data_IF_561163142997
#
_entry.id   IF_561163142997
#
_cell.length_a   1.000
_cell.length_b   1.000
_cell.length_c   1.000
_cell.angle_alpha   90.00
_cell.angle_beta   90.00
_cell.angle_gamma   90.00
#
_symmetry.space_group_name_H-M   'P 1'
#
loop_
_entity.id
_entity.type
_entity.pdbx_description
1 polymer ?
#
# COMPACT_ATOMS: atom_id res chain seq x y z
N UNK A 1 5.59 -9.72 -1.83
CA UNK A 1 5.13 -9.32 -0.17
C UNK A 1 5.67 -7.75 -0.26
N UNK A 2 5.26 -6.55 0.16
CA UNK A 2 5.27 -5.65 -0.19
C UNK A 2 5.00 -4.36 0.78
N UNK A 3 5.34 -5.10 2.37
CA UNK A 3 5.72 -4.79 3.49
C UNK A 3 6.96 -5.69 4.09
N UNK A 4 7.79 -4.84 5.09
CA UNK A 4 8.77 -4.98 5.12
C UNK A 4 8.97 -5.19 7.02
N UNK A 5 8.14 -4.21 7.32
CA UNK A 5 8.31 -3.75 8.88
C UNK A 5 7.28 -2.93 9.11
N UNK A 6 6.63 -3.49 10.60
CA UNK A 6 5.12 -2.85 11.29
C UNK A 6 6.07 -2.45 12.80
N UNK A 7 6.17 -0.78 13.25
CA UNK A 7 6.28 -0.93 14.41
C UNK A 7 5.32 -0.20 14.94
N UNK A 8 5.07 -0.51 16.17
CA UNK A 8 4.20 0.51 17.15
C UNK A 8 4.90 1.25 18.27
N UNK A 9 4.83 2.80 18.28
CA UNK A 9 6.08 3.81 19.04
C UNK A 9 4.97 4.21 19.92
N UNK A 10 5.43 4.18 21.01
CA UNK A 10 5.02 5.52 22.13
C UNK A 10 5.44 6.97 21.71
N UNK A 11 4.24 8.10 22.22
CA UNK A 11 4.69 9.18 21.94
C UNK A 11 5.95 9.87 22.36
N UNK A 12 6.42 9.15 23.24
CA UNK A 12 7.87 9.23 24.04
C UNK A 12 8.64 8.60 23.55
N UNK A 13 8.58 8.15 22.28
CA UNK A 13 9.67 8.02 21.29
C UNK A 13 10.17 6.51 22.10
N UNK A 14 9.21 5.37 22.59
CA UNK A 14 10.24 3.89 22.87
C UNK A 14 9.41 3.16 22.19
N UNK A 15 9.94 2.16 21.23
CA UNK A 15 9.55 1.10 20.76
C UNK A 15 8.79 -0.16 21.67
N UNK A 16 7.32 -0.03 21.69
CA UNK A 16 6.74 -0.74 22.39
C UNK A 16 6.61 -2.33 20.95
N UNK A 17 6.77 -2.53 19.92
CA UNK A 17 6.47 -3.86 19.34
C UNK A 17 6.97 -3.42 18.23
N UNK A 18 7.67 -4.66 17.45
CA UNK A 18 8.32 -4.44 16.24
C UNK A 18 8.51 -5.79 15.15
N UNK A 19 7.67 -5.78 14.59
CA UNK A 19 7.43 -7.11 13.72
C UNK A 19 8.36 -6.61 12.41
N UNK A 20 9.20 -7.82 11.97
CA UNK A 20 9.78 -7.84 10.68
C UNK A 20 9.59 -8.82 9.99
N UNK A 21 8.49 -8.54 8.79
CA UNK A 21 7.83 -9.11 7.62
C UNK A 21 8.66 -9.78 6.60
N UNK A 22 9.29 -9.47 6.28
CA UNK A 22 10.19 -9.58 5.59
C UNK A 22 11.82 -9.08 5.05
N UNK A 23 12.43 -9.50 4.67
CA UNK A 23 13.80 -8.56 4.30
C UNK A 23 13.99 -7.62 3.21
N UNK A 24 14.06 -6.45 3.10
CA UNK A 24 13.83 -4.88 2.34
C UNK A 24 14.85 -5.51 1.22
N UNK A 25 14.01 -5.19 -0.33
CA UNK A 25 15.46 -5.43 -1.40
C UNK A 25 16.28 -4.63 -1.33
N UNK A 26 17.51 -5.24 -1.90
CA UNK A 26 18.75 -4.08 -2.13
C UNK A 26 18.66 -3.07 -3.37
N UNK A 27 19.03 -1.66 -3.35
CA UNK A 27 18.93 -0.92 -4.09
C UNK A 27 17.63 -0.48 -4.93
N UNK A 28 16.84 0.25 -3.93
CA UNK A 28 15.60 0.27 -4.43
C UNK A 28 15.02 1.12 -3.22
N UNK A 29 14.23 2.58 -3.86
CA UNK A 29 13.55 3.37 -2.62
C UNK A 29 12.07 2.76 -2.10
N UNK A 30 12.28 2.68 -0.89
CA UNK A 30 11.38 2.38 0.01
C UNK A 30 10.36 3.67 0.84
N UNK A 31 9.10 3.45 0.91
CA UNK A 31 8.23 4.28 1.70
C UNK A 31 8.77 3.78 3.28
N UNK A 32 9.07 5.01 4.37
CA UNK A 32 8.63 4.48 5.44
C UNK A 32 7.52 5.76 5.93
N UNK A 33 6.44 4.56 6.21
CA UNK A 33 5.19 5.40 6.52
C UNK A 33 4.70 5.41 7.81
N UNK A 34 4.46 7.00 8.51
CA UNK A 34 3.84 7.28 9.38
C UNK A 34 2.52 7.36 9.63
N UNK A 35 1.88 6.65 10.92
CA UNK A 35 0.32 6.86 11.42
C UNK A 35 0.37 7.30 12.71
N UNK A 36 -0.01 8.60 12.82
CA UNK A 36 -0.07 9.35 13.79
C UNK A 36 -1.80 9.06 14.54
N UNK A 37 -1.50 8.43 15.87
CA UNK A 37 -3.21 7.87 16.30
C UNK A 37 -3.16 8.67 18.04
N UNK A 38 -2.42 9.58 17.91
CA UNK A 38 -2.30 10.77 19.16
C UNK A 38 -3.69 11.49 18.84
N UNK A 39 -4.21 11.22 20.80
CA UNK A 39 -5.83 12.07 21.13
C UNK A 39 -5.67 13.57 20.19
N UNK A 40 -6.22 14.11 19.04
CA UNK A 40 -6.16 15.23 19.16
C UNK A 40 -7.15 16.25 19.88
N UNK A 41 -6.20 16.22 21.04
CA UNK A 41 -6.37 17.70 22.09
C UNK A 41 -7.30 19.13 21.24
N UNK A 42 -8.23 19.51 21.09
CA UNK A 42 -9.07 20.64 20.75
C UNK A 42 -7.93 21.84 21.14
N UNK A 43 -6.86 21.58 21.74
CA UNK A 43 -6.27 22.92 22.28
C UNK A 43 -5.81 23.92 20.83
N UNK A 44 -5.73 24.79 20.83
CA UNK A 44 -5.44 26.00 19.68
C UNK A 44 -4.11 26.00 18.76
N UNK A 45 -3.83 25.37 18.04
CA UNK A 45 -2.23 25.24 17.80
C UNK A 45 -1.72 26.52 17.70
N UNK A 46 -0.72 25.89 19.00
CA UNK A 46 0.30 27.28 19.08
C UNK A 46 0.82 27.88 18.06
N UNK A 47 0.64 29.34 18.19
CA UNK A 47 1.28 29.72 16.86
C UNK A 47 3.11 30.09 17.90
N UNK A 48 3.56 29.04 17.10
CA UNK A 48 4.78 29.14 17.41
C UNK A 48 5.48 30.28 16.79
N UNK A 49 6.22 31.09 17.78
CA UNK A 49 7.21 31.99 17.01
C UNK A 49 7.95 31.38 15.91
N UNK A 50 8.45 32.22 15.23
CA UNK A 50 9.82 31.88 14.39
C UNK A 50 10.80 31.39 14.48
N UNK A 51 11.39 31.75 15.79
CA UNK A 51 12.74 31.51 16.54
C UNK A 51 12.54 30.01 16.58
N UNK A 52 11.10 29.71 17.60
CA UNK A 52 10.74 28.12 17.98
C UNK A 52 10.44 27.07 16.60
N UNK A 53 9.81 28.01 15.67
CA UNK A 53 9.52 27.12 14.60
C UNK A 53 11.06 26.70 13.98
N UNK A 54 12.06 27.59 13.62
CA UNK A 54 12.90 26.88 13.25
C UNK A 54 14.27 26.09 13.86
N UNK A 55 13.85 26.33 15.62
CA UNK A 55 14.45 25.41 16.52
C UNK A 55 14.43 23.96 16.77
N UNK A 56 12.83 23.74 16.51
CA UNK A 56 11.90 22.95 16.43
C UNK A 56 11.96 21.80 14.83
N UNK A 57 12.51 22.78 13.36
CA UNK A 57 12.63 22.00 12.08
C UNK A 57 14.21 21.90 12.55
N UNK A 58 15.09 22.79 12.92
CA UNK A 58 16.17 22.05 12.87
C UNK A 58 16.66 20.81 13.91
N UNK A 59 16.17 20.89 15.06
CA UNK A 59 16.11 19.46 16.05
C UNK A 59 15.66 18.20 14.67
N UNK A 60 14.38 18.49 14.47
CA UNK A 60 13.94 17.42 13.51
C UNK A 60 14.89 17.15 12.12
N UNK A 61 15.32 17.92 11.88
CA UNK A 61 16.41 17.31 10.91
C UNK A 61 17.70 17.28 11.60
N UNK A 62 18.15 17.33 13.18
CA UNK A 62 19.20 16.64 13.25
C UNK A 62 18.91 15.63 13.58
N UNK A 63 17.89 15.36 13.68
CA UNK A 63 17.20 13.84 14.71
C UNK A 63 17.22 13.08 13.67
N UNK A 64 16.66 13.48 12.39
CA UNK A 64 16.51 12.51 11.24
C UNK A 64 17.70 11.98 10.48
N UNK A 65 19.19 12.75 10.51
CA UNK A 65 19.87 12.99 9.95
C UNK A 65 20.52 11.80 10.90
N UNK A 66 21.02 11.93 12.31
CA UNK A 66 21.48 10.68 12.81
C UNK A 66 20.69 9.44 12.96
N UNK A 67 19.37 9.59 13.11
CA UNK A 67 18.75 8.71 12.51
C UNK A 67 19.03 7.63 11.14
N UNK A 68 18.82 8.35 10.27
CA UNK A 68 19.92 7.96 8.38
C UNK A 68 21.06 7.30 9.38
N UNK A 69 21.95 7.55 9.78
CA UNK A 69 23.68 7.68 10.00
C UNK A 69 23.21 6.45 10.88
N UNK A 70 22.68 6.16 11.89
CA UNK A 70 22.56 4.82 12.84
C UNK A 70 22.16 3.67 11.87
N UNK A 71 21.18 3.75 10.90
CA UNK A 71 20.66 2.42 10.52
C UNK A 71 20.91 1.96 9.07
N UNK A 72 22.76 3.15 8.91
CA UNK A 72 23.33 3.04 7.30
C UNK A 72 21.77 2.98 6.25
N UNK A 73 20.99 4.17 6.17
CA UNK A 73 20.15 4.09 5.15
C UNK A 73 20.46 5.96 4.67
N UNK A 74 19.69 5.88 3.87
CA UNK A 74 20.12 7.33 2.66
C UNK A 74 18.82 7.81 2.73
N UNK A 75 19.20 8.67 3.61
CA UNK A 75 17.36 9.77 3.04
C UNK A 75 18.13 10.71 2.46
N UNK A 76 17.09 10.68 1.28
CA UNK A 76 17.24 12.08 -0.13
C UNK A 76 16.17 12.65 -0.07
N UNK A 77 15.30 12.50 0.21
CA UNK A 77 13.67 13.49 0.07
C UNK A 77 12.93 13.47 1.45
N UNK A 78 12.77 13.89 2.03
CA UNK A 78 11.36 14.49 2.87
C UNK A 78 10.40 14.72 2.65
N UNK A 79 9.18 14.42 2.47
CA UNK A 79 8.23 14.80 1.66
C UNK A 79 6.55 14.98 2.67
N UNK A 80 6.87 16.53 3.42
CA UNK A 80 5.69 16.48 4.02
C UNK A 80 4.39 17.06 3.66
N UNK A 81 3.37 16.52 3.63
CA UNK A 81 2.15 17.40 3.46
C UNK A 81 1.25 18.08 4.63
N UNK A 82 1.12 18.96 3.71
CA UNK A 82 0.45 20.01 5.11
C UNK A 82 -1.31 19.97 5.05
N UNK A 83 -1.21 18.28 6.41
CA UNK A 83 -2.49 18.64 6.35
C UNK A 83 -3.94 20.10 6.31
N UNK A 84 -4.19 20.74 4.99
CA UNK A 84 -5.13 22.09 5.52
C UNK A 84 -6.30 21.35 6.05
N UNK A 85 -6.24 21.87 7.27
CA UNK A 85 -7.20 21.78 7.93
C UNK A 85 -8.36 21.78 7.66
N UNK A 86 -9.26 21.21 6.96
CA UNK A 86 -10.87 21.76 6.11
C UNK A 86 -11.69 21.98 7.36
N UNK A 87 -11.39 22.79 7.90
CA UNK A 87 -12.99 23.19 8.85
C UNK A 87 -13.89 23.14 8.49
N UNK A 88 -14.46 22.25 7.82
CA UNK A 88 -15.85 21.33 7.93
C UNK A 88 -16.03 19.93 7.83
N UNK A 89 -15.69 19.31 8.38
CA UNK A 89 -15.98 17.92 8.22
C UNK A 89 -16.06 17.34 9.47
N UNK A 90 -16.58 17.08 10.74
CA UNK A 90 -16.29 16.41 12.11
C UNK A 90 -15.52 15.22 11.79
N UNK A 91 -14.29 14.90 11.30
CA UNK A 91 -13.54 13.70 11.90
C UNK A 91 -13.42 13.17 13.31
N UNK A 92 -14.66 12.81 13.98
CA UNK A 92 -14.74 12.40 14.87
C UNK A 92 -13.57 11.59 15.42
N UNK A 93 -12.56 11.50 14.82
CA UNK A 93 -11.79 10.27 15.44
C UNK A 93 -11.03 11.07 16.75
N UNK A 94 -11.80 10.63 17.79
CA UNK A 94 -11.33 10.88 18.79
C UNK A 94 -10.53 9.26 19.16
N UNK A 95 -9.33 9.33 18.36
CA UNK A 95 -8.44 8.15 18.61
C UNK A 95 -8.20 8.15 20.81
N UNK A 96 -7.90 6.71 21.17
CA UNK A 96 -7.68 6.49 22.92
C UNK A 96 -6.54 7.18 23.12
N UNK A 97 -5.53 7.09 22.48
CA UNK A 97 -4.49 7.28 22.72
C UNK A 97 -2.84 8.01 22.22
N UNK A 98 -1.87 7.89 22.51
CA UNK A 98 -0.80 8.38 22.00
C UNK A 98 0.35 7.87 21.28
N UNK A 99 -0.23 7.34 20.28
CA UNK A 99 0.49 6.08 19.29
C UNK A 99 0.84 6.18 17.73
N UNK A 100 2.14 6.23 17.84
CA UNK A 100 2.78 6.44 16.30
C UNK A 100 3.06 5.19 15.76
N UNK A 101 2.21 4.49 14.99
CA UNK A 101 2.25 3.54 14.14
C UNK A 101 2.93 3.97 12.56
N UNK A 102 4.69 2.79 12.70
CA UNK A 102 5.32 3.23 11.40
C UNK A 102 5.45 1.73 10.54
N UNK A 103 5.39 1.78 9.26
CA UNK A 103 5.71 0.49 8.29
C UNK A 103 6.82 0.94 7.57
N UNK A 104 7.77 -0.10 7.17
CA UNK A 104 8.04 0.17 5.43
C UNK A 104 8.04 -0.68 4.32
N UNK A 105 7.45 -0.02 3.39
CA UNK A 105 6.53 -0.81 2.34
C UNK A 105 7.19 -0.25 0.78
N UNK A 106 6.87 -0.85 -0.23
CA UNK A 106 7.37 -0.37 -1.78
C UNK A 106 6.45 1.08 -1.87
N UNK A 107 7.13 1.65 -2.71
CA UNK A 107 6.84 3.06 -3.05
C UNK A 107 5.77 3.00 -3.86
N UNK A 108 5.58 2.23 -4.49
CA UNK A 108 3.86 2.34 -5.68
C UNK A 108 2.56 2.16 -4.72
N UNK A 109 2.96 1.58 -3.36
CA UNK A 109 1.44 1.62 -2.48
C UNK A 109 0.69 2.56 -2.60
N UNK A 110 -0.36 2.38 -3.02
CA UNK A 110 -1.26 3.56 -2.47
C UNK A 110 -1.80 4.24 -0.73
N UNK A 111 -1.14 5.39 -0.59
CA UNK A 111 -1.19 5.88 0.45
C UNK A 111 -2.82 5.35 1.07
N UNK A 112 -3.49 6.26 0.74
CA UNK A 112 -4.99 5.54 1.32
C UNK A 112 -5.42 4.57 1.41
N UNK A 113 -5.17 3.51 0.89
CA UNK A 113 -5.58 1.81 0.90
C UNK A 113 -4.03 1.30 2.15
N UNK A 114 -3.10 2.26 2.59
CA UNK A 114 -2.10 1.51 3.70
C UNK A 114 -2.72 2.16 4.52
N UNK A 115 -3.38 3.48 4.58
CA UNK A 115 -3.79 4.61 5.93
C UNK A 115 -5.19 3.27 6.41
N UNK A 116 -6.02 2.87 5.52
CA UNK A 116 -6.83 2.03 5.77
C UNK A 116 -6.45 0.79 6.53
N UNK A 117 -5.59 0.39 6.11
CA UNK A 117 -5.04 -0.75 6.73
C UNK A 117 -4.72 -0.80 7.66
N UNK A 118 -3.83 0.22 8.08
CA UNK A 118 -3.32 0.69 9.52
C UNK A 118 -4.13 0.82 10.57
N UNK A 119 -5.00 2.05 9.64
CA UNK A 119 -6.55 2.09 11.29
C UNK A 119 -7.26 0.92 11.23
N UNK A 120 -7.41 -0.45 10.50
CA UNK A 120 -7.41 -1.93 11.22
C UNK A 120 -7.44 -2.28 11.75
N UNK A 121 -5.46 -2.49 11.83
CA UNK A 121 -4.52 -2.82 12.72
C UNK A 121 -4.85 -2.32 14.16
N UNK A 122 -4.52 -0.74 13.91
CA UNK A 122 -4.75 0.51 15.22
C UNK A 122 -6.23 -0.15 16.25
N UNK A 123 -7.50 -0.25 15.52
CA UNK A 123 -8.73 -0.45 16.01
C UNK A 123 -8.51 -1.94 16.41
N UNK A 124 -8.16 -3.05 15.96
CA UNK A 124 -8.57 -4.20 16.30
C UNK A 124 -7.39 -4.97 17.36
N UNK A 125 -6.21 -4.28 17.47
CA UNK A 125 -5.36 -4.59 18.41
C UNK A 125 -4.47 -3.80 18.82
N UNK A 126 -4.52 -2.67 18.43
CA UNK A 126 -3.85 -1.90 18.86
C UNK A 126 -4.60 -0.92 20.44
N UNK A 127 -6.01 -0.58 20.05
CA UNK A 127 -6.64 0.57 20.86
C UNK A 127 -7.13 -0.45 22.22
N UNK A 128 -6.97 -1.58 22.50
CA UNK A 128 -7.69 -2.45 23.39
C UNK A 128 -6.86 -2.55 24.30
N UNK A 129 -5.47 -2.00 24.03
CA UNK A 129 -4.18 -2.15 24.93
C UNK A 129 -3.31 -0.80 25.21
N UNK A 130 -4.09 0.28 24.86
CA UNK A 130 -3.88 1.73 25.75
C UNK A 130 -4.70 1.71 26.50
N UNK A 131 -3.33 2.34 28.32
CA UNK A 131 -2.30 2.75 27.78
C UNK A 131 -1.06 1.63 27.15
N UNK A 132 -0.27 1.43 26.48
CA UNK A 132 0.79 1.14 25.71
C UNK A 132 1.53 0.26 27.26
N UNK A 133 1.39 -0.37 27.89
CA UNK A 133 2.42 -1.14 28.84
C UNK A 133 3.39 -2.27 28.89
N UNK A 134 4.60 -2.14 29.08
CA UNK A 134 5.37 -2.78 28.47
C UNK A 134 5.43 -4.42 29.39
N UNK A 135 4.10 -4.95 30.20
CA UNK A 135 3.66 -5.65 30.29
C UNK A 135 2.56 -6.62 29.75
N UNK A 136 1.79 -5.56 28.67
CA UNK A 136 0.99 -6.59 27.35
C UNK A 136 1.91 -6.53 26.15
N UNK A 137 2.31 -7.40 26.04
CA UNK A 137 2.62 -7.98 24.86
C UNK A 137 1.97 -8.32 24.13
N UNK A 138 1.85 -7.82 22.40
CA UNK A 138 0.86 -8.50 21.26
C UNK A 138 0.80 -9.95 21.46
N UNK A 139 0.19 -10.95 21.69
CA UNK A 139 -0.24 -12.46 21.37
C UNK A 139 0.19 -12.65 20.03
N UNK A 140 0.24 -13.89 19.90
CA UNK A 140 0.49 -14.28 18.30
C UNK A 140 -0.38 -14.18 17.98
N UNK A 141 -1.52 -14.58 18.44
CA UNK A 141 -3.07 -14.65 17.69
C UNK A 141 -2.97 -12.92 16.94
N UNK A 142 -2.63 -12.11 17.64
CA UNK A 142 -2.46 -10.54 17.25
C UNK A 142 -1.85 -10.23 16.07
N UNK A 143 -0.31 -10.79 16.03
CA UNK A 143 0.80 -10.53 15.20
C UNK A 143 0.27 -11.26 13.47
N UNK A 144 -0.41 -12.90 13.87
CA UNK A 144 -0.82 -13.26 12.56
C UNK A 144 -2.00 -12.58 12.16
N UNK A 145 -3.03 -11.86 13.02
CA UNK A 145 -3.95 -10.70 12.06
C UNK A 145 -3.46 -9.19 11.76
N UNK A 146 -2.23 -8.91 11.90
CA UNK A 146 -1.41 -7.92 11.30
C UNK A 146 -1.11 -8.40 10.67
N UNK A 147 -0.20 -9.79 10.15
CA UNK A 147 -0.19 -9.66 8.96
C UNK A 147 -0.79 -10.19 8.14
N UNK A 148 -2.11 -10.85 8.17
CA UNK A 148 -3.19 -10.92 7.42
C UNK A 148 -3.47 -9.96 6.98
N UNK A 149 -3.74 -8.92 7.45
CA UNK A 149 -4.31 -7.42 7.15
C UNK A 149 -3.26 -6.83 5.94
N UNK A 150 -1.86 -6.77 6.57
CA UNK A 150 -0.84 -6.13 5.40
C UNK A 150 -0.49 -7.44 4.47
N UNK A 151 -0.85 -8.33 4.50
CA UNK A 151 -0.53 -9.02 3.28
C UNK A 151 -1.91 -9.69 2.19
N UNK A 152 -3.11 -8.93 2.48
CA UNK A 152 -4.29 -8.86 2.07
C UNK A 152 -4.72 -10.63 2.06
N UNK A 153 -4.53 -11.24 3.10
CA UNK A 153 -4.82 -12.81 2.86
C UNK A 153 -6.27 -13.04 2.70
N UNK A 154 -7.04 -12.55 2.86
CA UNK A 154 -8.70 -12.83 2.21
C UNK A 154 -8.83 -12.73 0.62
N UNK A 155 -7.86 -11.50 -0.02
CA UNK A 155 -8.15 -11.00 -1.22
C UNK A 155 -7.53 -12.29 -1.82
N UNK A 156 -6.22 -12.64 -1.58
CA UNK A 156 -5.10 -13.88 -2.62
C UNK A 156 -6.33 -15.15 -1.79
N UNK A 157 -6.77 -15.49 -0.84
CA UNK A 157 -7.29 -16.48 -0.72
C UNK A 157 -8.92 -17.31 -1.33
N UNK A 158 -9.44 -15.73 -1.64
CA UNK A 158 -10.27 -15.84 -2.97
C UNK A 158 -9.91 -15.91 -4.31
N UNK A 159 -8.77 -15.85 -4.63
CA UNK A 159 -8.16 -15.64 -6.27
C UNK A 159 -7.65 -17.29 -6.13
N UNK A 160 -7.40 -17.70 -5.11
CA UNK A 160 -6.90 -19.19 -4.72
C UNK A 160 -7.68 -19.91 -4.72
N UNK A 161 -9.08 -19.46 -4.42
CA UNK A 161 -9.93 -20.51 -4.23
C UNK A 161 -10.54 -20.51 -5.64
N UNK A 162 -10.58 -19.83 -6.78
CA UNK A 162 -10.99 -19.65 -8.22
C UNK A 162 -9.96 -19.80 -9.62
N UNK A 163 -8.70 -20.15 -8.52
CA UNK A 163 -7.38 -20.28 -9.98
C UNK A 163 -7.37 -21.33 -10.88
N UNK A 164 -8.21 -22.51 -10.83
CA UNK A 164 -8.71 -22.86 -12.30
C UNK A 164 -9.69 -22.01 -13.52
N UNK A 165 -10.44 -21.13 -12.84
CA UNK A 165 -11.46 -20.45 -13.88
C UNK A 165 -10.22 -19.53 -14.02
N UNK A 166 -9.37 -18.78 -13.09
CA UNK A 166 -9.11 -17.48 -13.56
C UNK A 166 -7.92 -17.79 -14.44
N UNK A 167 -7.36 -18.87 -14.46
CA UNK A 167 -5.84 -19.35 -15.05
C UNK A 167 -6.50 -19.58 -16.35
N UNK A 168 -7.50 -20.14 -16.87
CA UNK A 168 -8.45 -20.62 -17.92
C UNK A 168 -8.57 -19.39 -18.74
N UNK A 169 -9.17 -18.63 -18.27
CA UNK A 169 -9.76 -17.08 -18.63
C UNK A 169 -8.46 -16.02 -19.07
N UNK A 170 -7.32 -16.09 -18.74
CA UNK A 170 -6.40 -15.41 -17.93
C UNK A 170 -5.46 -15.69 -19.50
N UNK A 171 -5.29 -17.12 -19.45
CA UNK A 171 -4.47 -17.93 -21.04
C UNK A 171 -5.42 -17.50 -22.05
N UNK A 172 -6.58 -17.43 -22.12
CA UNK A 172 -7.64 -17.49 -23.51
C UNK A 172 -7.48 -15.93 -24.10
N UNK A 173 -7.29 -15.11 -23.23
CA UNK A 173 -7.15 -13.54 -22.98
C UNK A 173 -5.71 -13.53 -23.71
N UNK A 174 -4.74 -13.87 -22.90
CA UNK A 174 -3.56 -14.20 -23.30
C UNK A 174 -2.70 -14.27 -24.58
N UNK A 175 -3.78 -15.29 -25.38
CA UNK A 175 -3.64 -16.14 -26.14
C UNK A 175 -4.56 -14.82 -27.56
N UNK A 176 -5.22 -14.42 -26.95
CA UNK A 176 -6.31 -13.39 -28.22
C UNK A 176 -5.73 -12.55 -28.41
N UNK A 177 -5.03 -11.79 -27.51
CA UNK A 177 -4.48 -10.50 -27.45
C UNK A 177 -3.20 -10.59 -27.85
N UNK A 178 -2.44 -11.38 -27.78
CA UNK A 178 -1.11 -11.67 -27.54
C UNK A 178 -0.34 -10.99 -28.96
N UNK A 179 -1.05 -11.23 -29.82
CA UNK A 179 -0.83 -10.52 -31.23
C UNK A 179 -1.14 -8.98 -31.41
N UNK A 180 -2.08 -8.31 -30.50
CA UNK A 180 -2.16 -6.91 -29.98
C UNK A 180 -1.00 -6.65 -29.33
N UNK A 181 -0.13 -7.17 -29.02
CA UNK A 181 1.15 -6.74 -28.11
C UNK A 181 0.40 -6.84 -26.65
N UNK A 182 -0.21 -7.67 -26.20
CA UNK A 182 -0.56 -7.98 -24.63
C UNK A 182 0.39 -8.81 -24.14
N UNK A 183 1.57 -8.70 -23.20
CA UNK A 183 2.49 -9.91 -22.72
C UNK A 183 2.19 -10.46 -21.08
N UNK A 184 1.36 -9.53 -20.66
CA UNK A 184 0.96 -10.08 -19.24
C UNK A 184 -0.31 -9.77 -18.72
N UNK A 185 -1.02 -10.46 -17.70
CA UNK A 185 -1.74 -10.00 -16.88
C UNK A 185 -1.28 -10.09 -15.50
N UNK A 186 -1.85 -9.15 -14.44
CA UNK A 186 -1.55 -8.88 -12.80
C UNK A 186 -2.76 -8.63 -12.36
N UNK A 187 -3.18 -9.47 -11.39
CA UNK A 187 -4.31 -9.55 -9.99
C UNK A 187 -3.59 -8.87 -9.38
N UNK A 188 -4.21 -7.55 -8.48
CA UNK A 188 -3.54 -6.69 -6.82
C UNK A 188 -4.80 -6.70 -6.12
N UNK A 189 -3.99 -6.44 -5.03
CA UNK A 189 -5.19 -6.05 -3.66
C UNK A 189 -5.23 -4.86 -4.13
N UNK A 190 -6.37 -4.27 -3.40
CA UNK A 190 -6.41 -3.06 -3.10
C UNK A 190 -5.69 -1.86 -3.06
N UNK A 191 -4.24 -2.43 -2.27
CA UNK A 191 -3.18 -1.33 -2.20
C UNK A 191 -2.54 -1.39 -3.57
N UNK A 192 -2.93 -2.26 -4.44
CA UNK A 192 -1.78 -2.57 -5.55
C UNK A 192 -0.90 -3.61 -5.07
N UNK A 193 -0.99 -4.36 -4.47
CA UNK A 193 0.06 -5.49 -4.04
C UNK A 193 -0.32 -6.78 -4.76
N UNK A 194 0.54 -7.09 -5.73
CA UNK A 194 0.71 -7.99 -6.53
C UNK A 194 -0.05 -9.35 -5.37
N UNK A 195 -0.95 -9.77 -6.02
CA UNK A 195 -1.60 -11.51 -5.89
C UNK A 195 -1.08 -12.15 -6.64
N UNK A 196 -0.99 -12.45 -8.31
CA UNK A 196 -1.36 -13.38 -9.26
C UNK A 196 -1.28 -12.91 -10.48
N UNK A 197 0.18 -13.48 -11.13
CA UNK A 197 0.42 -13.10 -12.80
C UNK A 197 0.09 -14.00 -13.38
N UNK A 198 -0.14 -13.67 -14.64
CA UNK A 198 -0.42 -14.58 -16.02
C UNK A 198 0.24 -14.00 -16.64
N UNK A 199 0.75 -15.13 -17.47
CA UNK A 199 1.53 -15.23 -19.26
C UNK A 199 3.35 -15.40 -18.26
N UNK A 200 4.11 -15.84 -19.01
CA UNK A 200 5.09 -16.34 -18.89
C UNK A 200 6.52 -15.44 -19.02
N UNK A 201 6.08 -13.94 -19.75
CA UNK A 201 7.33 -13.05 -19.36
C UNK A 201 7.40 -12.26 -17.78
N UNK A 202 6.40 -12.37 -17.21
CA UNK A 202 6.62 -11.40 -15.79
C UNK A 202 6.61 -12.35 -14.66
N UNK A 203 7.13 -12.23 -13.82
CA UNK A 203 7.12 -13.45 -11.74
C UNK A 203 6.49 -12.32 -11.39
N UNK A 204 6.09 -12.65 -10.27
CA UNK A 204 5.77 -10.93 -9.36
C UNK A 204 6.92 -10.33 -8.69
N UNK A 205 7.87 -10.69 -8.92
CA UNK A 205 9.17 -9.92 -8.58
C UNK A 205 9.18 -9.05 -9.78
N UNK A 206 9.20 -9.01 -10.81
CA UNK A 206 9.21 -8.50 -12.20
C UNK A 206 8.34 -7.31 -12.51
N UNK A 207 7.10 -7.78 -11.77
CA UNK A 207 6.16 -6.42 -11.73
C UNK A 207 6.13 -5.85 -10.73
N UNK A 208 6.52 -5.87 -9.17
CA UNK A 208 7.07 -5.40 -8.44
C UNK A 208 8.38 -4.30 -8.72
N UNK A 209 9.13 -4.86 -9.60
CA UNK A 209 9.96 -3.85 -10.11
C UNK A 209 9.51 -2.95 -11.54
N UNK A 210 8.59 -3.55 -12.20
CA UNK A 210 7.68 -2.79 -13.28
C UNK A 210 6.58 -1.50 -12.69
N UNK A 211 6.22 -1.82 -11.19
CA UNK A 211 5.57 -0.76 -10.67
C UNK A 211 6.21 0.21 -9.86
N UNK A 212 7.65 -0.26 -9.42
CA UNK A 212 8.02 0.92 -8.74
C UNK A 212 8.37 1.90 -9.87
N UNK A 213 8.89 2.16 -11.46
CA UNK A 213 8.57 2.78 -12.30
C UNK A 213 7.70 3.55 -12.49
N UNK A 214 6.00 3.46 -12.24
CA UNK A 214 5.05 4.33 -12.42
C UNK A 214 4.93 5.19 -11.29
N UNK A 215 5.22 6.53 -11.42
CA UNK A 215 5.30 7.41 -10.93
C UNK A 215 3.88 7.86 -9.80
N UNK A 216 3.09 8.14 -10.43
CA UNK A 216 1.68 7.70 -9.51
C UNK A 216 0.37 7.46 -10.58
N UNK A 217 0.04 6.75 -9.92
CA UNK A 217 -1.49 6.20 -9.99
C UNK A 217 -2.26 7.15 -9.39
N UNK A 218 -3.05 7.59 -10.47
CA UNK A 218 -4.23 8.25 -9.80
C UNK A 218 -5.56 7.82 -9.34
N UNK A 219 -6.15 8.55 -8.40
CA UNK A 219 -7.38 7.86 -8.35
C UNK A 219 -8.58 7.36 -9.39
N UNK A 220 -8.83 6.52 -9.50
CA UNK A 220 -9.25 5.82 -10.25
C UNK A 220 -11.01 5.80 -10.22
N UNK A 221 -12.02 5.62 -11.11
CA UNK A 221 -13.51 4.98 -10.51
C UNK A 221 -13.36 3.38 -10.75
N UNK A 222 -14.83 3.17 -10.39
CA UNK A 222 -14.76 1.67 -10.70
C UNK A 222 -14.57 1.00 -12.36
N UNK A 223 -14.11 -0.33 -12.95
CA UNK A 223 -14.65 -0.32 -13.90
C UNK A 223 -13.88 0.59 -14.77
N UNK A 224 -13.53 1.87 -14.79
CA UNK A 224 -12.63 2.65 -15.43
C UNK A 224 -11.34 1.91 -15.52
N UNK A 225 -10.57 2.51 -16.75
CA UNK A 225 -8.96 1.74 -17.23
C UNK A 225 -8.39 2.96 -17.80
N UNK A 226 -7.33 3.39 -17.52
CA UNK A 226 -6.05 4.49 -17.20
C UNK A 226 -5.10 3.46 -18.05
N UNK A 227 -3.85 4.36 -18.80
CA UNK A 227 -2.80 3.60 -19.01
C UNK A 227 -1.77 4.44 -18.23
N UNK A 228 -0.37 3.48 -18.22
CA UNK A 228 1.26 4.26 -17.62
C UNK A 228 2.16 3.56 -18.44
N UNK A 229 2.87 4.87 -18.62
CA UNK A 229 4.18 4.01 -19.22
C UNK A 229 5.20 3.62 -18.15
N UNK A 230 5.74 2.10 -18.09
CA UNK A 230 7.15 1.77 -17.12
C UNK A 230 8.25 0.83 -18.50
N UNK A 231 9.06 0.46 -17.19
CA UNK A 231 10.17 -0.06 -18.13
C UNK A 231 10.51 -1.06 -17.83
N UNK A 232 11.08 -2.37 -18.27
CA UNK A 232 11.38 -3.53 -18.34
C UNK A 232 12.32 -4.33 -18.67
N UNK A 233 13.49 -4.41 -17.79
CA UNK A 233 14.83 -4.64 -18.56
C UNK A 233 15.14 -4.09 -19.65
N UNK A 234 15.22 -3.05 -19.43
CA UNK A 234 15.73 -1.16 -20.44
C UNK A 234 14.92 -1.42 -21.91
N UNK A 235 13.60 -1.77 -22.10
CA UNK A 235 12.45 -1.91 -22.85
C UNK A 235 11.53 -1.17 -22.00
N UNK A 236 10.78 -0.36 -23.26
CA UNK A 236 9.52 0.40 -22.44
C UNK A 236 7.95 -0.52 -22.69
N UNK A 237 7.38 -0.28 -21.86
CA UNK A 237 6.18 -1.29 -21.61
C UNK A 237 5.00 -0.29 -21.21
N UNK A 238 3.67 -0.78 -21.75
CA UNK A 238 2.63 -0.10 -21.40
C UNK A 238 1.87 -0.82 -20.19
N UNK A 239 1.66 -0.20 -19.54
CA UNK A 239 0.67 -0.84 -17.89
C UNK A 239 -1.13 -0.22 -17.56
N UNK A 240 -1.73 -1.00 -18.41
CA UNK A 240 -3.43 -0.36 -18.53
C UNK A 240 -3.37 -1.21 -16.93
N UNK A 241 -4.27 0.28 -15.84
CA UNK A 241 -4.31 0.07 -14.81
C UNK A 241 -5.81 -0.24 -14.70
N UNK A 242 -7.00 -1.38 -14.49
CA UNK A 242 -8.03 -1.14 -13.95
C UNK A 242 -8.48 -1.40 -12.57
N UNK A 243 -9.65 -0.83 -12.15
CA UNK A 243 -10.40 -0.55 -11.06
C UNK A 243 -11.47 -1.59 -10.65
N UNK A 244 -11.24 -2.55 -10.37
CA UNK A 244 -12.51 -3.60 -10.21
C UNK A 244 -13.55 -3.05 -8.83
N UNK A 245 -14.91 -3.49 -9.32
CA UNK A 245 -16.03 -3.45 -9.01
C UNK A 245 -16.09 -4.57 -7.91
N UNK A 246 -15.75 -5.95 -7.83
CA UNK A 246 -15.58 -6.32 -6.60
C UNK A 246 -14.32 -6.49 -5.92
N UNK A 247 -14.36 -7.27 -4.88
CA UNK A 247 -12.91 -7.39 -3.69
C UNK A 247 -14.01 -8.08 -2.51
N UNK A 248 -12.99 -8.42 -1.51
CA UNK A 248 -13.27 -8.53 0.10
C UNK A 248 -13.82 -7.56 0.55
N UNK A 249 -14.85 -7.73 1.53
CA UNK A 249 -14.96 -6.98 2.82
C UNK A 249 -14.14 -7.59 4.25
N UNK A 250 -13.44 -6.61 4.51
CA UNK A 250 -12.33 -7.18 5.49
C UNK A 250 -12.29 -6.20 7.16
N UNK A 251 -13.39 -6.36 7.78
CA UNK A 251 -13.61 -5.65 8.65
C UNK A 251 -14.51 -4.62 8.06
N UNK A 252 -15.40 -4.59 7.63
CA UNK A 252 -16.00 -2.98 7.18
C UNK A 252 -15.63 -2.62 5.64
N UNK A 253 -13.95 -2.55 5.84
CA UNK A 253 -13.08 -1.91 4.55
C UNK A 253 -13.70 -2.94 3.20
N UNK A 254 -14.40 -2.60 2.37
CA UNK A 254 -14.43 -3.01 1.15
C UNK A 254 -12.96 -2.60 0.42
N UNK A 255 -12.55 -4.22 -0.30
CA UNK A 255 -10.91 -4.13 -0.62
C UNK A 255 -11.16 -4.22 -1.97
N UNK A 256 -11.37 -3.20 -2.98
CA UNK A 256 -11.57 -3.64 -4.93
C UNK A 256 -10.04 -4.20 -5.21
N UNK A 257 -10.27 -5.05 -5.99
CA UNK A 257 -9.11 -5.64 -6.46
C UNK A 257 -8.45 -4.73 -7.78
N UNK A 258 -7.28 -4.68 -8.42
CA UNK A 258 -6.62 -3.88 -9.50
C UNK A 258 -6.89 -4.68 -10.39
N UNK A 259 -7.05 -4.97 -11.51
CA UNK A 259 -5.93 -5.39 -12.91
C UNK A 259 -5.27 -4.66 -13.76
N UNK A 260 -3.97 -5.75 -13.74
CA UNK A 260 -2.75 -4.85 -14.66
C UNK A 260 -2.78 -5.57 -15.44
N UNK A 261 -2.84 -4.89 -16.94
CA UNK A 261 -2.55 -5.47 -18.12
C UNK A 261 -0.87 -5.16 -18.51
N UNK A 262 0.09 -6.11 -19.23
CA UNK A 262 1.20 -5.23 -19.59
C UNK A 262 1.78 -5.62 -21.08
N UNK A 263 1.77 -4.54 -21.93
CA UNK A 263 1.51 -4.30 -23.36
C UNK A 263 2.97 -4.03 -23.39
N UNK A 264 3.39 -4.10 -25.34
CA UNK A 264 4.14 -3.36 -26.24
C UNK A 264 3.86 -2.09 -25.57
N UNK A 265 4.88 -1.43 -26.23
CA UNK A 265 4.44 0.08 -26.80
C UNK A 265 3.63 0.60 -27.81
N UNK A 266 2.76 1.19 -27.85
CA UNK A 266 1.62 1.54 -28.82
C UNK A 266 0.82 0.23 -29.05
N UNK A 267 0.51 -0.47 -28.31
CA UNK A 267 -0.38 -1.73 -28.38
C UNK A 267 -1.86 -1.14 -27.94
N UNK A 268 -2.83 -1.41 -29.05
CA UNK A 268 -4.13 -0.22 -28.54
C UNK A 268 -4.70 -1.49 -28.10
N UNK A 269 -5.26 -1.66 -27.11
CA UNK A 269 -6.24 -2.50 -26.60
C UNK A 269 -7.56 -2.34 -26.59
N UNK A 270 -8.31 -1.10 -27.45
CA UNK A 270 -9.52 -0.79 -27.15
C UNK A 270 -10.45 -1.17 -25.83
N UNK A 271 -11.63 -1.30 -26.45
CA UNK A 271 -12.52 -1.78 -24.86
C UNK A 271 -12.18 -2.85 -24.00
N UNK A 272 -10.98 -3.42 -24.80
CA UNK A 272 -10.83 -4.99 -23.86
C UNK A 272 -10.62 -5.21 -22.38
N UNK A 273 -9.46 -4.42 -22.03
CA UNK A 273 -9.18 -3.95 -20.41
C UNK A 273 -10.71 -4.21 -19.83
N UNK A 274 -12.10 -3.51 -20.19
CA UNK A 274 -13.01 -3.19 -19.40
C UNK A 274 -13.94 -4.94 -19.52
N UNK A 275 -13.80 -5.41 -20.91
CA UNK A 275 -13.92 -6.54 -21.14
C UNK A 275 -13.54 -8.09 -20.14
N UNK A 276 -12.42 -7.43 -20.34
CA UNK A 276 -11.67 -8.70 -18.95
C UNK A 276 -11.82 -8.15 -18.06
N UNK A 277 -11.75 -7.00 -17.69
CA UNK A 277 -12.30 -6.94 -15.61
C UNK A 277 -13.83 -7.25 -15.44
N UNK A 278 -14.51 -6.87 -16.26
CA UNK A 278 -16.02 -7.68 -16.07
C UNK A 278 -16.24 -9.40 -16.05
N UNK A 279 -15.23 -9.93 -16.92
CA UNK A 279 -15.34 -11.21 -16.76
C UNK A 279 -14.56 -11.80 -15.54
N UNK A 280 -12.86 -11.15 -14.97
CA UNK A 280 -12.87 -11.36 -13.34
C UNK A 280 -13.55 -11.02 -12.67
N UNK A 281 -14.31 -10.40 -12.93
CA UNK A 281 -15.28 -9.44 -11.77
C UNK A 281 -16.53 -10.65 -11.60
N UNK A 282 -16.84 -11.30 -12.63
CA UNK A 282 -17.64 -12.27 -12.69
C UNK A 282 -17.35 -13.65 -11.76
N UNK A 283 -16.18 -13.88 -11.88
CA UNK A 283 -15.77 -15.31 -11.05
C UNK A 283 -14.99 -14.59 -9.57
N UNK A 284 -14.68 -13.92 -9.63
CA UNK A 284 -14.57 -12.97 -7.92
C UNK A 284 -15.30 -12.54 -7.44
N UNK A 285 -16.37 -11.99 -8.24
CA UNK A 285 -18.00 -11.53 -7.18
C UNK A 285 -18.46 -12.05 -6.16
#
# INVERSE_FOLDING_TARGET
>A
MTFYEFSVITNTGFPYYNLILNTPPSGINLNLRFFDFTQQNLEPLMKLDPVSSFELNAGLVSALFEFAKSIDKKIEILEFKSSKINSGLPDNNQYEGDILITTQSESYLLQKSVEAKIKIIYNLVIAEKIPLDSALELLQNEEDKIIEILTDKEARNRVDAQKKAINSLADDFLKEMGSYGLKGICITSFDLSPIKSFGTLFSLADIDAILRNISVFPNMSTLEWIYRQSHFSNKQLWVYIIKSGVGPTVNGLFEPYFYLLFADPQSYLGEFPGKLASMFDQILG
#
